data_IF_041042757641
#
_entry.id   IF_041042757641
#
_cell.length_a   1.000
_cell.length_b   1.000
_cell.length_c   1.000
_cell.angle_alpha   90.00
_cell.angle_beta   90.00
_cell.angle_gamma   90.00
#
_symmetry.space_group_name_H-M   'P 1'
#
loop_
_entity.id
_entity.type
_entity.pdbx_description
1 polymer ?
#
# COMPACT_ATOMS: atom_id res chain seq x y z
N UNK A 1 5.49 -0.99 -25.33
CA UNK A 1 5.34 0.60 -26.89
C UNK A 1 6.28 -0.33 -28.01
N UNK A 2 5.67 -0.55 -28.85
CA UNK A 2 6.35 -0.22 -30.18
C UNK A 2 7.11 0.44 -30.77
N UNK A 3 7.80 0.43 -31.64
CA UNK A 3 8.64 1.05 -32.92
C UNK A 3 7.32 2.02 -33.47
N UNK A 4 5.97 1.58 -33.58
CA UNK A 4 4.85 2.22 -34.33
C UNK A 4 4.29 3.32 -33.18
N UNK A 5 4.70 3.27 -32.19
CA UNK A 5 3.70 3.58 -31.38
C UNK A 5 2.51 3.36 -30.29
N UNK A 6 2.56 1.51 -31.39
CA UNK A 6 1.20 1.16 -30.46
C UNK A 6 1.70 0.68 -28.93
N UNK A 7 0.55 1.22 -28.18
CA UNK A 7 0.31 0.32 -27.13
C UNK A 7 0.74 -1.10 -26.62
N UNK A 8 0.39 -1.99 -26.44
CA UNK A 8 -0.14 -3.28 -26.21
C UNK A 8 -0.34 -3.30 -24.49
N UNK A 9 -1.40 -3.23 -23.74
CA UNK A 9 -1.91 -3.67 -22.63
C UNK A 9 -2.50 -4.52 -22.20
N UNK A 10 -1.67 -5.49 -21.27
CA UNK A 10 -2.21 -6.67 -20.82
C UNK A 10 -2.52 -6.94 -19.42
N UNK A 11 -3.44 -7.42 -19.36
CA UNK A 11 -4.34 -7.80 -17.98
C UNK A 11 -4.25 -9.46 -17.42
N UNK A 12 -3.36 -10.01 -16.80
CA UNK A 12 -2.99 -11.76 -16.36
C UNK A 12 -4.01 -11.76 -14.81
N UNK A 13 -4.73 -12.90 -14.95
CA UNK A 13 -4.75 -13.59 -13.47
C UNK A 13 -3.65 -14.74 -13.34
N UNK A 14 -2.97 -14.42 -12.00
CA UNK A 14 -1.85 -15.47 -11.70
C UNK A 14 -2.11 -16.90 -11.75
N UNK A 15 -3.81 -16.84 -10.98
CA UNK A 15 -4.93 -18.08 -10.41
C UNK A 15 -4.66 -18.81 -11.34
N UNK A 16 -5.64 -18.23 -12.55
CA UNK A 16 -5.97 -19.01 -13.54
C UNK A 16 -5.72 -19.19 -15.24
N UNK A 17 -4.75 -18.26 -14.81
CA UNK A 17 -3.47 -18.12 -15.72
C UNK A 17 -4.48 -18.07 -17.57
N UNK A 18 -5.89 -16.85 -17.60
CA UNK A 18 -6.59 -16.15 -18.07
C UNK A 18 -5.51 -14.63 -18.26
N UNK A 19 -5.58 -14.42 -19.82
CA UNK A 19 -5.12 -13.16 -20.51
C UNK A 19 -5.85 -12.60 -20.93
N UNK A 20 -5.86 -10.89 -20.91
CA UNK A 20 -7.06 -10.54 -21.88
C UNK A 20 -5.97 -9.55 -22.10
N UNK A 21 -5.86 -8.76 -23.15
CA UNK A 21 -4.93 -7.57 -23.94
C UNK A 21 -5.96 -6.90 -24.86
N UNK A 22 -5.88 -5.65 -24.28
CA UNK A 22 -6.05 -4.45 -25.59
C UNK A 22 -4.56 -3.56 -26.47
N UNK A 23 -5.29 -3.44 -27.52
CA UNK A 23 -4.13 -2.69 -28.81
C UNK A 23 -4.69 -1.22 -28.59
N UNK A 24 -4.17 -0.15 -28.23
CA UNK A 24 -3.92 1.13 -28.51
C UNK A 24 -3.13 1.40 -29.52
N UNK A 25 -3.61 2.31 -30.81
CA UNK A 25 -2.96 2.00 -31.74
C UNK A 25 -2.76 4.16 -31.60
N UNK A 26 -1.42 4.55 -31.43
CA UNK A 26 -1.17 5.79 -31.72
C UNK A 26 -1.29 6.56 -33.71
N UNK A 27 -2.91 7.30 -33.35
CA UNK A 27 -3.11 7.61 -34.56
C UNK A 27 -2.06 9.03 -35.16
N UNK A 28 -1.78 9.37 -35.76
CA UNK A 28 -1.39 10.51 -35.89
C UNK A 28 -2.16 11.46 -36.00
N UNK A 29 -2.03 12.53 -34.96
CA UNK A 29 -2.42 13.74 -34.86
C UNK A 29 -3.80 13.78 -33.54
N UNK A 30 -3.95 12.88 -32.90
CA UNK A 30 -4.50 12.40 -31.57
C UNK A 30 -4.08 13.82 -30.73
N UNK A 31 -3.17 14.21 -30.52
CA UNK A 31 -2.79 15.76 -29.78
C UNK A 31 -2.34 16.46 -30.34
N UNK A 32 -2.41 17.90 -31.22
CA UNK A 32 -1.44 18.68 -32.03
C UNK A 32 -0.28 18.78 -30.71
N UNK A 33 0.86 19.34 -31.41
CA UNK A 33 1.73 20.19 -30.89
C UNK A 33 1.89 21.04 -29.48
N UNK A 34 0.45 21.98 -30.09
CA UNK A 34 0.26 22.91 -28.95
C UNK A 34 -0.29 22.34 -27.82
N UNK A 35 -1.38 21.56 -27.90
CA UNK A 35 -1.78 20.48 -27.09
C UNK A 35 -0.71 20.12 -26.19
N UNK A 36 0.04 18.73 -26.91
CA UNK A 36 1.45 18.70 -26.16
C UNK A 36 2.27 19.69 -25.16
N UNK A 37 2.29 21.19 -25.48
CA UNK A 37 3.30 21.92 -25.05
C UNK A 37 2.32 22.91 -23.80
N UNK A 38 0.80 22.47 -23.78
CA UNK A 38 -0.05 23.27 -22.82
C UNK A 38 -0.07 21.74 -22.10
N UNK A 39 -0.19 20.88 -22.05
CA UNK A 39 -0.04 19.29 -21.14
C UNK A 39 1.00 19.49 -20.46
N UNK A 40 2.34 19.66 -21.20
CA UNK A 40 4.03 19.67 -20.73
C UNK A 40 3.84 20.76 -19.08
N UNK A 41 2.94 21.82 -19.71
CA UNK A 41 3.27 23.53 -18.81
C UNK A 41 2.07 23.41 -17.80
N UNK A 42 0.83 22.56 -18.19
CA UNK A 42 0.09 22.08 -16.82
C UNK A 42 0.32 20.73 -16.10
N UNK A 43 1.08 19.89 -16.63
CA UNK A 43 2.06 19.34 -15.26
C UNK A 43 2.88 20.02 -15.13
N UNK A 44 3.99 20.39 -15.05
CA UNK A 44 5.15 21.68 -14.54
C UNK A 44 4.01 22.13 -13.67
N UNK A 45 3.16 22.95 -13.87
CA UNK A 45 2.07 23.96 -12.66
C UNK A 45 2.18 23.39 -11.80
N UNK A 46 1.08 22.43 -11.72
CA UNK A 46 0.59 21.41 -10.77
C UNK A 46 1.71 20.18 -10.37
N UNK A 47 2.96 20.24 -10.98
CA UNK A 47 3.67 19.09 -9.75
C UNK A 47 3.26 19.17 -8.59
N UNK A 48 4.06 20.32 -7.76
CA UNK A 48 3.85 20.05 -6.81
C UNK A 48 2.50 19.82 -5.96
N UNK A 49 1.67 20.35 -6.32
CA UNK A 49 0.15 19.65 -5.91
C UNK A 49 -0.16 18.45 -5.71
N UNK A 50 0.11 17.74 -7.17
CA UNK A 50 0.10 16.40 -7.56
C UNK A 50 1.02 15.70 -6.68
N UNK A 51 2.03 16.17 -6.01
CA UNK A 51 3.14 15.76 -5.16
C UNK A 51 2.44 15.62 -3.88
N UNK A 52 2.03 16.85 -3.27
CA UNK A 52 0.95 16.85 -1.89
C UNK A 52 0.07 15.60 -2.19
N UNK A 53 -0.55 15.84 -3.00
CA UNK A 53 -2.13 14.98 -3.20
C UNK A 53 -1.51 13.54 -2.81
N UNK A 54 -0.18 13.06 -3.37
CA UNK A 54 0.42 12.02 -3.54
C UNK A 54 0.52 11.30 -2.25
N UNK A 55 1.41 12.20 -1.24
CA UNK A 55 2.03 12.41 -0.32
C UNK A 55 0.85 12.11 0.16
N UNK A 56 -0.02 12.41 0.89
CA UNK A 56 -1.57 12.76 0.77
C UNK A 56 -2.20 11.23 1.13
N UNK A 57 -2.41 10.82 -0.06
CA UNK A 57 -2.76 9.41 -0.28
C UNK A 57 -2.06 8.50 0.19
N UNK A 58 -0.48 8.61 0.02
CA UNK A 58 0.46 7.20 0.33
C UNK A 58 0.12 7.68 2.35
N UNK A 59 -0.12 8.29 2.97
CA UNK A 59 0.36 8.21 4.09
C UNK A 59 -1.26 7.68 4.80
N UNK A 60 -2.60 8.14 4.11
CA UNK A 60 -4.07 7.29 4.59
C UNK A 60 -3.30 6.06 4.07
N UNK A 61 -2.61 6.03 3.40
CA UNK A 61 -2.81 4.29 2.47
C UNK A 61 -1.67 3.52 3.74
N UNK A 62 -0.81 4.41 4.22
CA UNK A 62 -0.36 3.80 5.40
C UNK A 62 -0.72 3.54 6.95
N UNK A 63 -1.53 4.14 6.90
CA UNK A 63 -2.36 4.30 8.27
C UNK A 63 -3.28 2.87 7.94
N UNK A 64 -4.51 2.73 6.82
CA UNK A 64 -5.24 2.12 6.82
C UNK A 64 -4.73 0.40 6.78
N UNK A 65 -3.39 0.84 6.02
CA UNK A 65 -2.69 -0.36 5.92
C UNK A 65 -2.57 -1.33 7.28
N UNK A 66 -1.54 -0.05 8.44
CA UNK A 66 -1.37 -0.74 9.66
C UNK A 66 -2.87 -1.13 10.26
N UNK A 67 -3.78 -0.02 10.38
CA UNK A 67 -4.92 -0.88 10.76
C UNK A 67 -5.11 -2.15 10.82
N UNK A 68 -5.31 -2.16 9.34
CA UNK A 68 -5.71 -3.94 9.08
C UNK A 68 -5.12 -5.00 9.31
N UNK A 69 -3.74 -4.60 9.58
CA UNK A 69 -2.55 -5.43 10.01
C UNK A 69 -2.53 -5.63 11.72
N UNK A 70 -2.74 -4.47 12.34
CA UNK A 70 -3.09 -4.74 13.47
C UNK A 70 -4.63 -5.61 14.16
N UNK A 71 -5.45 -5.34 13.12
CA UNK A 71 -6.79 -5.64 13.84
C UNK A 71 -6.85 -7.07 13.34
N UNK A 72 -5.77 -7.75 12.28
CA UNK A 72 -5.92 -8.96 11.92
C UNK A 72 -5.23 -9.44 13.66
N UNK A 73 -3.33 -8.87 13.68
CA UNK A 73 -3.01 -9.91 14.10
C UNK A 73 -3.56 -9.79 15.62
N UNK A 74 -4.92 -9.35 16.01
CA UNK A 74 -5.21 -9.05 17.33
C UNK A 74 -6.37 -10.17 17.31
N UNK A 75 -7.21 -10.37 16.12
CA UNK A 75 -8.46 -11.31 15.81
C UNK A 75 -7.63 -12.53 15.94
N UNK A 76 -6.09 -12.84 15.42
CA UNK A 76 -5.43 -14.25 15.09
C UNK A 76 -4.70 -14.30 16.18
N UNK A 77 -4.96 -13.60 17.39
CA UNK A 77 -3.72 -13.69 18.73
C UNK A 77 -4.34 -14.91 19.09
N UNK A 78 -5.40 -15.18 19.45
CA UNK A 78 -6.04 -16.32 20.29
C UNK A 78 -5.43 -15.84 22.06
N UNK A 79 -5.33 -16.88 22.46
CA UNK A 79 -5.24 -16.76 23.61
C UNK A 79 -3.85 -16.42 24.49
N UNK A 80 -2.94 -15.39 23.08
CA UNK A 80 -2.00 -15.08 23.71
C UNK A 80 -2.07 -13.34 24.31
N UNK A 81 -3.25 -13.00 23.80
CA UNK A 81 -3.34 -11.68 24.03
C UNK A 81 -4.82 -11.73 25.53
N UNK A 82 -4.68 -11.05 26.52
CA UNK A 82 -6.05 -11.17 27.31
C UNK A 82 -7.40 -10.52 26.28
N UNK A 83 -8.72 -10.62 26.85
CA UNK A 83 -9.69 -10.27 26.62
C UNK A 83 -9.95 -8.85 26.30
N UNK A 84 -9.54 -8.16 27.04
CA UNK A 84 -9.44 -6.78 27.93
C UNK A 84 -8.44 -6.05 26.83
N UNK A 85 -6.75 -6.61 26.13
CA UNK A 85 -5.81 -6.20 25.53
C UNK A 85 -6.73 -6.27 23.87
N UNK A 86 -7.28 -7.31 23.73
CA UNK A 86 -7.79 -7.49 22.52
C UNK A 86 -9.26 -6.65 21.98
N UNK A 87 -9.89 -6.36 22.63
CA UNK A 87 -11.09 -5.20 22.96
C UNK A 87 -10.40 -4.09 23.08
N UNK A 88 -9.41 -3.34 23.79
CA UNK A 88 -8.96 -2.04 23.13
C UNK A 88 -8.21 -1.89 22.08
N UNK A 89 -7.31 -2.84 21.29
CA UNK A 89 -7.07 -2.99 20.08
C UNK A 89 -7.90 -2.71 19.15
N UNK A 90 -8.78 -3.63 19.37
CA UNK A 90 -10.04 -3.19 18.02
C UNK A 90 -10.90 -2.10 18.40
N UNK A 91 -11.28 -1.75 19.72
CA UNK A 91 -12.04 -0.91 19.58
C UNK A 91 -10.85 0.72 19.00
N UNK A 92 -9.37 0.63 19.56
CA UNK A 92 -8.64 1.46 18.68
C UNK A 92 -8.45 1.39 17.17
N UNK A 93 -9.02 0.09 16.87
CA UNK A 93 -9.03 0.19 15.30
C UNK A 93 -9.79 0.83 14.27
N UNK A 94 -11.49 0.04 15.29
CA UNK A 94 -12.66 1.29 14.85
C UNK A 94 -12.69 2.27 15.08
N UNK A 95 -12.24 2.78 15.82
CA UNK A 95 -12.13 4.59 15.85
C UNK A 95 -11.69 5.10 15.10
N UNK A 96 -10.14 4.40 14.58
CA UNK A 96 -9.17 4.84 13.62
C UNK A 96 -10.01 4.75 12.14
N UNK A 97 -10.58 3.73 11.87
CA UNK A 97 -11.08 3.40 10.40
C UNK A 97 -12.21 4.45 10.17
N UNK A 98 -13.23 4.49 11.34
CA UNK A 98 -14.25 5.31 11.34
C UNK A 98 -13.61 7.20 11.14
N UNK A 99 -12.70 7.56 11.76
CA UNK A 99 -12.34 8.62 11.25
C UNK A 99 -11.50 8.73 10.34
N UNK A 100 -10.93 8.17 9.43
CA UNK A 100 -10.35 7.84 8.10
C UNK A 100 -11.68 8.02 7.12
N UNK A 101 -12.99 7.20 7.43
CA UNK A 101 -13.96 7.34 6.59
C UNK A 101 -14.64 8.67 6.47
N UNK A 102 -14.69 9.32 7.95
CA UNK A 102 -15.44 10.95 8.48
C UNK A 102 -14.13 12.28 7.59
N UNK A 103 -13.21 11.89 7.87
CA UNK A 103 -12.08 12.77 7.28
C UNK A 103 -11.31 12.42 5.99
N UNK A 104 -12.05 12.09 4.73
CA UNK A 104 -11.04 11.33 3.27
C UNK A 104 -10.55 12.47 3.06
N UNK A 105 -10.53 13.55 3.25
CA UNK A 105 -9.61 14.83 2.97
C UNK A 105 -8.57 15.37 4.20
N UNK A 106 -8.80 14.53 5.13
CA UNK A 106 -7.23 15.22 6.09
C UNK A 106 -6.10 15.14 5.50
N UNK A 107 -5.63 16.54 6.00
CA UNK A 107 -3.99 16.80 5.85
C UNK A 107 -3.20 15.36 5.71
N UNK A 108 -1.86 15.27 5.28
CA UNK A 108 -0.67 14.22 5.51
C UNK A 108 -0.48 14.17 7.05
N UNK A 109 -0.16 15.44 7.54
CA UNK A 109 0.12 15.52 9.18
C UNK A 109 -0.74 14.67 9.80
N UNK A 110 -2.08 14.82 9.97
CA UNK A 110 -3.52 14.14 10.42
C UNK A 110 -2.98 12.78 10.49
N UNK A 111 -2.90 12.45 9.15
CA UNK A 111 -2.64 10.69 9.02
C UNK A 111 -1.65 10.40 9.37
N UNK A 112 -0.54 11.35 9.58
CA UNK A 112 0.81 10.68 10.30
C UNK A 112 0.68 10.49 11.80
N UNK A 113 -0.01 11.49 12.59
CA UNK A 113 -0.32 12.17 13.92
C UNK A 113 -1.31 10.57 13.84
N UNK A 114 -2.37 10.26 13.64
CA UNK A 114 -3.49 9.37 14.08
C UNK A 114 -2.65 7.71 13.71
N UNK A 115 -1.60 7.89 12.62
CA UNK A 115 -0.66 6.53 12.94
C UNK A 115 0.17 6.39 14.15
N UNK A 116 0.83 7.15 14.63
CA UNK A 116 1.59 7.66 15.91
C UNK A 116 0.60 7.25 16.97
N UNK A 117 -0.34 7.72 17.25
CA UNK A 117 -1.04 7.54 18.14
C UNK A 117 -1.56 6.37 18.23
N UNK A 118 -1.66 5.45 17.11
CA UNK A 118 -2.45 4.08 16.81
C UNK A 118 -1.42 3.04 17.43
N UNK A 119 -0.14 3.68 16.40
CA UNK A 119 1.31 2.71 17.42
C UNK A 119 1.51 2.87 18.43
N UNK A 120 1.41 3.85 19.27
CA UNK A 120 1.70 4.05 20.79
C UNK A 120 0.59 3.11 21.78
N UNK A 121 -0.72 3.15 21.45
CA UNK A 121 -1.53 2.81 21.92
C UNK A 121 -1.43 0.85 21.57
N UNK A 122 -1.05 0.41 20.51
CA UNK A 122 -0.85 -1.22 20.17
C UNK A 122 0.93 -1.30 20.60
N UNK A 123 1.52 -0.63 20.11
CA UNK A 123 2.97 -1.22 20.68
C UNK A 123 3.14 -2.23 21.70
N UNK A 124 2.71 -1.59 23.01
CA UNK A 124 2.54 -2.82 24.28
C UNK A 124 2.17 -4.43 24.04
N UNK A 125 1.06 -3.65 23.22
CA UNK A 125 0.60 -5.48 23.35
C UNK A 125 0.29 -6.09 22.13
N UNK A 126 1.52 -5.49 21.40
CA UNK A 126 1.94 -6.67 19.69
C UNK A 126 3.13 -6.76 20.68
N UNK A 127 3.98 -6.38 21.48
CA UNK A 127 5.23 -6.66 22.11
C UNK A 127 4.65 -8.21 22.67
N UNK A 128 3.50 -8.02 23.87
CA UNK A 128 3.27 -9.29 24.31
C UNK A 128 3.14 -10.17 22.96
N UNK A 129 2.21 -9.98 22.28
CA UNK A 129 2.30 -11.16 20.72
C UNK A 129 3.40 -12.03 20.31
N UNK A 130 4.38 -10.51 20.50
CA UNK A 130 6.29 -11.43 19.59
C UNK A 130 6.74 -12.05 20.87
N UNK A 131 6.90 -11.62 22.18
CA UNK A 131 7.23 -12.38 23.12
C UNK A 131 6.70 -13.39 23.32
N UNK A 132 5.42 -13.94 22.85
CA UNK A 132 4.78 -15.30 23.03
C UNK A 132 5.03 -16.53 21.62
N UNK A 133 6.24 -15.65 21.08
CA UNK A 133 6.36 -16.35 19.50
C UNK A 133 7.83 -16.83 20.15
N UNK A 134 8.32 -16.88 20.85
CA UNK A 134 9.84 -16.84 21.17
C UNK A 134 10.15 -18.13 21.76
N UNK A 135 8.98 -18.94 22.40
CA UNK A 135 9.36 -20.30 22.28
C UNK A 135 8.64 -22.06 21.41
N UNK A 136 8.35 -21.49 20.33
CA UNK A 136 8.91 -22.75 19.68
C UNK A 136 9.62 -22.64 18.79
N UNK A 137 10.66 -23.01 19.13
CA UNK A 137 11.46 -23.22 17.45
C UNK A 137 11.01 -24.72 16.65
N UNK A 138 11.48 -24.28 15.41
CA UNK A 138 11.36 -25.58 14.79
C UNK A 138 12.96 -25.52 14.06
N UNK A 139 13.64 -26.95 14.91
CA UNK A 139 15.00 -27.35 14.53
C UNK A 139 14.69 -28.23 12.90
N UNK A 140 16.06 -27.84 12.11
CA UNK A 140 16.14 -28.40 10.66
C UNK A 140 15.33 -27.23 9.48
N UNK A 141 15.68 -26.82 8.71
CA UNK A 141 17.16 -27.87 7.94
C UNK A 141 17.87 -26.67 6.88
N UNK A 142 19.08 -26.96 6.44
CA UNK A 142 19.37 -26.09 5.34
C UNK A 142 19.62 -26.01 4.22
N UNK A 143 18.95 -24.93 3.19
CA UNK A 143 19.56 -25.03 1.77
C UNK A 143 20.00 -23.42 2.06
N UNK A 144 21.33 -22.75 1.27
CA UNK A 144 21.51 -21.31 1.16
C UNK A 144 21.51 -21.39 -0.66
N UNK A 145 20.11 -20.97 -1.16
CA UNK A 145 20.84 -21.00 -2.96
C UNK A 145 19.30 -20.68 -3.25
N UNK A 146 18.92 -19.25 -2.98
CA UNK A 146 17.79 -18.81 -4.16
C UNK A 146 17.82 -17.43 -4.26
N UNK A 147 18.29 -17.06 -5.55
CA UNK A 147 18.86 -15.71 -5.74
C UNK A 147 17.53 -14.40 -6.39
N UNK A 148 16.97 -13.73 -5.61
CA UNK A 148 16.14 -12.97 -5.74
C UNK A 148 16.03 -12.08 -7.14
N UNK A 149 14.84 -12.00 -7.85
CA UNK A 149 14.59 -11.72 -9.36
C UNK A 149 15.69 -10.32 -9.93
N UNK A 150 16.60 -10.48 -10.39
CA UNK A 150 17.38 -9.08 -11.44
C UNK A 150 16.30 -8.33 -12.06
N UNK A 151 16.28 -7.63 -12.15
CA UNK A 151 15.66 -6.12 -12.62
C UNK A 151 16.19 -5.89 -13.73
N UNK A 152 16.39 -6.35 -15.09
CA UNK A 152 17.00 -6.12 -16.53
C UNK A 152 16.31 -5.06 -17.02
N UNK A 153 16.76 -3.32 -16.99
CA UNK A 153 16.41 -2.87 -18.19
C UNK A 153 16.91 -3.05 -19.23
N UNK A 154 15.74 -2.69 -20.07
CA UNK A 154 16.04 -3.57 -21.33
C UNK A 154 16.06 -1.25 -22.75
N UNK A 155 17.38 -1.67 -22.92
CA UNK A 155 17.56 0.03 -23.69
C UNK A 155 16.81 -0.78 -25.35
#
# INVERSE_FOLDING_TARGET
>A
MDANGILQVSARDNSTGKQESIRITNDKGRLSKEDIERMLAEAERFKQEDDAQRERVAARNTLETYVYGVKQAAEEAGDKLSSSDKDTVLAKCRETISWIDANSLAEKDEYEHRLKELQQACMPIMSKLHQGQGQQGPKHGANPNQSGPTIEEVD
#
